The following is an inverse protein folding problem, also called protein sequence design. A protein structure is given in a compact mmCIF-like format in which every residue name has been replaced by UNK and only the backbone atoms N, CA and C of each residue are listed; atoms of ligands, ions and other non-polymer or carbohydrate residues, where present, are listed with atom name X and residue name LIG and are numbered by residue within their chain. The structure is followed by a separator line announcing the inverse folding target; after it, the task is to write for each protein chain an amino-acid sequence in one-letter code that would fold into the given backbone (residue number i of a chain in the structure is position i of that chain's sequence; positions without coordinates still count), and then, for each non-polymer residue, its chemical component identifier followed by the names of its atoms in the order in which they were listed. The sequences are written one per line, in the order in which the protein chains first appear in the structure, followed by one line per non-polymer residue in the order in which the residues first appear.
data_IF_551565175748
#
_entry.id   IF_551565175748
#
_cell.length_a   1.000
_cell.length_b   1.000
_cell.length_c   1.000
_cell.angle_alpha   90.00
_cell.angle_beta   90.00
_cell.angle_gamma   90.00
#
_symmetry.space_group_name_H-M   'P 1'
#
loop_
_entity.id
_entity.type
_entity.pdbx_description
1 polymer ?
#
# COMPACT_ATOMS: atom_id res chain seq x y z
N UNK A 1 -1.99 -2.47 -2.14
CA UNK A 1 -2.57 -3.12 -2.57
C UNK A 1 -1.49 -3.70 -3.31
N UNK A 2 -0.96 -3.05 -4.34
CA UNK A 2 0.12 -3.37 -5.51
C UNK A 2 1.01 -3.78 -4.38
N UNK A 3 1.51 -4.00 -3.76
CA UNK A 3 2.29 -4.47 -3.32
C UNK A 3 2.43 -6.44 -2.34
N UNK A 4 0.75 -6.04 -2.09
CA UNK A 4 0.63 -7.56 -1.12
C UNK A 4 0.11 -8.16 -2.36
N UNK A 5 -0.75 -7.87 -3.36
CA UNK A 5 -1.34 -8.83 -4.22
C UNK A 5 -0.87 -8.79 -5.64
N UNK A 6 -0.19 -9.77 -5.93
CA UNK A 6 0.31 -10.47 -7.48
C UNK A 6 -0.44 -9.84 -8.45
N UNK A 7 -1.75 -9.64 -8.73
CA UNK A 7 -2.71 -9.00 -9.70
C UNK A 7 -3.62 -8.30 -9.10
N UNK A 8 -3.78 -7.06 -9.13
CA UNK A 8 -4.79 -5.70 -8.81
C UNK A 8 -5.79 -5.19 -9.68
N UNK A 9 -7.29 -5.40 -9.45
CA UNK A 9 -7.99 -5.07 -10.46
C UNK A 9 -8.79 -3.73 -9.80
N UNK A 10 -9.13 -2.59 -11.12
CA UNK A 10 -9.55 -1.67 -10.22
C UNK A 10 -11.10 -1.83 -11.24
N UNK A 11 -12.28 -1.74 -10.26
CA UNK A 11 -13.80 -2.20 -10.76
C UNK A 11 -14.14 -0.94 -10.91
N UNK A 12 -15.03 -0.12 -11.72
CA UNK A 12 -15.27 0.79 -12.02
C UNK A 12 -16.79 0.14 -12.46
N UNK A 13 -17.90 1.21 -11.44
CA UNK A 13 -19.05 0.77 -11.97
C UNK A 13 -19.75 1.98 -11.66
N UNK A 14 -21.06 1.82 -13.05
CA UNK A 14 -21.75 2.88 -13.32
C UNK A 14 -23.29 2.61 -12.85
N UNK A 15 -23.64 3.36 -12.32
CA UNK A 15 -24.97 3.26 -11.56
C UNK A 15 -26.41 3.16 -13.15
N UNK A 16 -27.19 2.67 -12.62
CA UNK A 16 -28.17 2.51 -14.35
C UNK A 16 -28.88 3.68 -14.54
N UNK A 17 -28.87 4.50 -12.92
CA UNK A 17 -29.66 5.93 -13.49
C UNK A 17 -28.58 7.08 -13.90
N UNK A 18 -27.74 6.55 -14.23
CA UNK A 18 -26.73 7.05 -15.29
C UNK A 18 -26.73 6.73 -16.58
N UNK A 19 -27.33 5.61 -17.40
CA UNK A 19 -27.25 5.11 -18.89
C UNK A 19 -28.03 6.30 -19.38
N UNK A 20 -29.00 7.19 -19.07
CA UNK A 20 -29.16 8.50 -19.89
C UNK A 20 -28.74 9.30 -20.27
N UNK A 21 -27.60 9.64 -19.33
CA UNK A 21 -26.26 10.54 -19.87
C UNK A 21 -24.81 10.08 -20.53
N UNK A 22 -25.20 8.69 -20.59
CA UNK A 22 -24.20 8.03 -22.15
C UNK A 22 -24.57 8.70 -23.02
N UNK A 23 -23.66 9.88 -23.23
CA UNK A 23 -23.72 10.32 -25.27
C UNK A 23 -23.15 9.48 -25.89
N UNK A 24 -22.97 8.65 -26.99
CA UNK A 24 -22.57 8.42 -27.78
C UNK A 24 -21.21 7.10 -26.88
N UNK A 25 -21.78 5.91 -26.24
CA UNK A 25 -21.23 5.03 -26.15
C UNK A 25 -19.87 4.29 -25.48
N UNK A 26 -19.14 5.86 -24.57
CA UNK A 26 -17.88 5.24 -23.86
C UNK A 26 -18.21 6.09 -22.19
N UNK A 27 -17.53 5.30 -21.09
CA UNK A 27 -17.62 6.22 -19.80
C UNK A 27 -17.50 7.61 -19.89
N UNK A 28 -16.69 8.32 -20.50
CA UNK A 28 -16.43 9.66 -20.28
C UNK A 28 -16.45 9.91 -21.84
N UNK A 29 -17.22 9.61 -22.70
CA UNK A 29 -18.14 10.15 -24.30
C UNK A 29 -18.52 11.08 -23.98
N UNK A 30 -18.51 12.49 -24.58
CA UNK A 30 -19.76 13.45 -24.08
C UNK A 30 -19.13 14.32 -22.62
N UNK A 31 -18.66 13.95 -22.22
CA UNK A 31 -18.31 14.61 -20.98
C UNK A 31 -17.43 15.96 -21.49
N UNK A 32 -17.68 16.93 -21.72
CA UNK A 32 -16.63 17.83 -21.90
C UNK A 32 -16.22 18.85 -20.69
N UNK A 33 -17.15 18.90 -19.30
CA UNK A 33 -16.96 19.17 -18.52
C UNK A 33 -15.23 18.87 -18.07
N UNK A 34 -14.82 20.22 -16.95
CA UNK A 34 -13.62 20.79 -16.94
C UNK A 34 -13.50 19.60 -15.79
N UNK A 35 -14.44 19.28 -15.16
CA UNK A 35 -14.03 17.49 -13.93
C UNK A 35 -13.81 16.40 -14.84
N UNK A 36 -14.34 16.62 -15.80
CA UNK A 36 -14.51 15.19 -16.83
C UNK A 36 -12.84 15.24 -17.21
N UNK A 37 -12.66 15.95 -17.92
CA UNK A 37 -11.12 15.84 -18.57
C UNK A 37 -10.38 15.81 -17.20
N UNK A 38 -10.33 16.50 -16.23
CA UNK A 38 -8.96 16.26 -14.67
C UNK A 38 -9.48 14.86 -14.31
N UNK A 39 -10.72 14.41 -14.61
CA UNK A 39 -10.99 13.03 -14.24
C UNK A 39 -10.14 12.35 -15.00
N UNK A 40 -10.19 11.68 -16.57
CA UNK A 40 -9.55 11.17 -17.03
C UNK A 40 -8.01 11.48 -17.06
N UNK A 41 -7.65 12.54 -17.01
CA UNK A 41 -6.24 12.91 -16.98
C UNK A 41 -5.71 12.06 -15.29
N UNK A 42 -6.30 12.12 -14.61
CA UNK A 42 -5.99 11.45 -13.47
C UNK A 42 -5.77 10.03 -13.97
N UNK A 43 -7.30 9.34 -14.07
CA UNK A 43 -6.89 7.97 -14.08
C UNK A 43 -6.13 7.51 -15.12
N UNK A 44 -5.67 8.02 -16.44
CA UNK A 44 -5.06 7.70 -17.52
C UNK A 44 -3.72 8.04 -16.31
N UNK A 45 -2.82 9.05 -15.59
CA UNK A 45 -2.01 8.82 -15.03
C UNK A 45 -1.63 7.61 -14.15
N UNK A 46 -2.82 7.42 -13.45
CA UNK A 46 -3.09 6.13 -12.42
C UNK A 46 -2.50 4.63 -12.83
N UNK A 47 -3.10 4.25 -14.36
CA UNK A 47 -2.89 3.14 -14.85
C UNK A 47 -1.78 3.20 -15.56
N UNK A 48 -0.70 4.09 -15.97
CA UNK A 48 0.47 4.66 -16.68
C UNK A 48 1.43 4.21 -15.81
N UNK A 49 1.13 4.89 -14.47
CA UNK A 49 1.91 4.60 -12.81
C UNK A 49 2.26 2.96 -12.34
N UNK A 50 0.94 2.35 -12.84
CA UNK A 50 0.98 1.33 -12.15
C UNK A 50 0.09 0.24 -13.46
N UNK A 51 1.46 -0.52 -13.91
CA UNK A 51 1.13 -1.00 -15.40
C UNK A 51 0.41 -2.66 -14.78
N UNK A 52 0.98 -3.09 -13.02
CA UNK A 52 0.17 -4.15 -12.66
C UNK A 52 -1.49 -3.88 -12.63
N UNK A 53 -2.09 -3.13 -12.60
CA UNK A 53 -3.27 -3.00 -12.10
C UNK A 53 -4.17 -2.89 -13.42
N UNK A 54 -5.37 -3.35 -13.54
CA UNK A 54 -5.78 -4.18 -14.66
C UNK A 54 -6.99 -3.22 -14.17
N UNK A 55 -8.15 -2.56 -15.18
CA UNK A 55 -9.26 -1.62 -15.42
C UNK A 55 -10.29 -2.58 -15.69
N UNK A 56 -11.91 -2.79 -14.84
CA UNK A 56 -13.00 -3.61 -15.04
C UNK A 56 -14.02 -2.55 -15.24
N UNK A 57 -14.32 -2.00 -16.53
CA UNK A 57 -15.93 -1.37 -16.59
C UNK A 57 -16.93 -2.01 -16.50
N UNK A 58 -17.87 -2.06 -15.14
CA UNK A 58 -19.26 -2.65 -15.53
C UNK A 58 -20.36 -1.56 -15.42
N UNK A 59 -21.59 -1.71 -16.18
CA UNK A 59 -22.95 -0.84 -16.52
C UNK A 59 -24.19 -0.86 -15.08
N UNK A 60 -23.93 -2.13 -14.61
CA UNK A 60 -24.77 -2.48 -12.98
C UNK A 60 -23.84 -3.45 -11.98
N UNK A 61 -24.21 -2.86 -10.64
CA UNK A 61 -23.75 -4.43 -10.47
C UNK A 61 -24.35 -5.88 -10.33
N UNK A 62 -25.26 -5.81 -11.20
CA UNK A 62 -25.76 -7.23 -11.35
C UNK A 62 -24.65 -7.55 -12.64
N UNK A 63 -24.26 -6.63 -13.89
CA UNK A 63 -23.87 -7.68 -14.50
C UNK A 63 -21.96 -7.61 -13.92
N UNK A 64 -21.88 -6.81 -12.62
CA UNK A 64 -20.45 -7.42 -12.11
C UNK A 64 -20.39 -8.03 -11.48
N UNK A 65 -21.91 -8.64 -10.47
CA UNK A 65 -21.74 -9.97 -10.11
C UNK A 65 -21.48 -11.14 -11.06
N UNK A 66 -22.18 -11.05 -12.02
CA UNK A 66 -21.79 -12.36 -13.14
C UNK A 66 -20.07 -12.11 -13.70
N UNK A 67 -19.85 -11.18 -13.45
CA UNK A 67 -18.20 -11.08 -14.32
C UNK A 67 -17.53 -11.50 -13.21
N UNK A 68 -18.22 -11.59 -12.04
CA UNK A 68 -17.19 -11.65 -10.54
C UNK A 68 -16.93 -13.45 -10.73
N UNK A 69 -18.75 -14.00 -10.73
CA UNK A 69 -18.27 -15.56 -10.94
C UNK A 69 -17.80 -16.10 -11.86
N UNK A 70 -17.85 -15.56 -13.43
CA UNK A 70 -16.82 -15.64 -14.41
C UNK A 70 -15.33 -15.97 -14.44
N UNK A 71 -15.03 -14.47 -13.72
CA UNK A 71 -13.31 -14.67 -12.99
C UNK A 71 -13.12 -15.80 -12.29
N UNK A 72 -14.29 -16.10 -11.29
CA UNK A 72 -13.73 -16.87 -9.87
C UNK A 72 -13.96 -18.56 -10.69
N UNK A 73 -14.28 -18.77 -11.90
CA UNK A 73 -14.32 -19.53 -12.34
C UNK A 73 -12.86 -20.68 -12.65
N UNK A 74 -13.09 -22.00 -12.30
CA UNK A 74 -11.79 -23.13 -11.86
C UNK A 74 -10.52 -22.38 -10.82
N UNK A 75 -11.20 -20.78 -10.01
CA UNK A 75 -10.20 -20.82 -9.48
C UNK A 75 -10.61 -21.32 -8.33
N UNK A 76 -9.90 -21.94 -6.78
CA UNK A 76 -9.66 -22.19 -5.40
C UNK A 76 -10.36 -20.89 -4.77
N UNK A 77 -11.25 -21.80 -3.99
CA UNK A 77 -11.70 -19.95 -2.03
C UNK A 77 -10.56 -19.51 -2.01
N UNK A 78 -10.56 -18.14 -1.85
CA UNK A 78 -9.34 -17.62 -1.30
C UNK A 78 -9.42 -18.02 0.77
N UNK A 79 -8.08 -18.46 1.25
CA UNK A 79 -8.34 -18.66 2.18
C UNK A 79 -8.45 -17.24 3.52
N UNK A 80 -8.74 -17.59 3.97
CA UNK A 80 -9.04 -16.47 5.18
C UNK A 80 -8.28 -15.98 6.05
N UNK A 81 -7.08 -17.57 6.42
CA UNK A 81 -6.31 -16.95 7.62
C UNK A 81 -5.09 -15.97 6.81
N UNK A 82 -4.66 -15.90 5.31
CA UNK A 82 -3.97 -15.65 4.95
C UNK A 82 -4.34 -14.42 4.67
N UNK A 83 -5.55 -13.73 4.68
CA UNK A 83 -6.15 -12.82 4.57
C UNK A 83 -5.80 -11.92 5.86
N UNK A 84 -6.47 -12.98 7.02
CA UNK A 84 -5.89 -11.92 7.91
C UNK A 84 -4.71 -11.80 8.22
N UNK A 85 -3.66 -12.55 7.88
CA UNK A 85 -2.04 -12.03 8.53
C UNK A 85 -1.54 -11.12 7.27
N UNK A 86 -2.37 -10.69 6.42
CA UNK A 86 -2.12 -9.79 5.08
C UNK A 86 -2.56 -8.61 6.09
N UNK A 87 -3.41 -8.24 6.96
CA UNK A 87 -3.82 -6.90 8.09
C UNK A 87 -2.57 -6.20 7.85
N UNK A 88 -2.17 -5.12 7.29
CA UNK A 88 -1.88 -3.93 7.48
C UNK A 88 -1.27 -3.46 8.28
N UNK A 89 0.46 -3.64 8.04
CA UNK A 89 1.40 -3.65 9.31
C UNK A 89 1.24 -2.09 9.39
N UNK A 90 0.26 -1.10 8.91
CA UNK A 90 0.16 0.37 8.67
C UNK A 90 -0.68 0.61 9.67
N UNK A 91 -2.05 0.01 10.45
CA UNK A 91 -3.14 0.23 11.81
C UNK A 91 -2.06 0.67 12.56
N UNK A 92 -1.39 1.91 12.90
CA UNK A 92 -1.19 2.22 14.00
C UNK A 92 -2.48 2.13 14.53
N UNK A 93 -2.65 1.85 15.59
CA UNK A 93 -3.52 2.01 16.77
C UNK A 93 -4.83 2.41 16.49
N UNK A 94 -5.45 1.52 16.11
CA UNK A 94 -6.86 1.60 16.31
C UNK A 94 -7.41 0.72 16.88
N UNK A 95 -7.24 0.78 18.43
CA UNK A 95 -7.77 0.15 20.08
C UNK A 95 -8.97 0.45 19.32
N UNK A 96 -10.12 -0.40 18.52
CA UNK A 96 -11.17 -0.50 18.83
C UNK A 96 -11.65 -0.93 20.80
N UNK A 97 -11.68 0.20 21.36
CA UNK A 97 -12.31 -0.41 22.63
C UNK A 97 -13.78 -1.21 22.80
N UNK A 98 -13.86 -1.89 22.49
CA UNK A 98 -14.87 -3.25 22.73
C UNK A 98 -14.21 -4.30 23.50
N UNK A 99 -13.83 -4.11 24.55
CA UNK A 99 -13.55 -5.25 25.94
C UNK A 99 -14.45 -4.60 26.96
N UNK A 100 -15.88 -5.54 26.63
CA UNK A 100 -16.60 -6.15 27.99
C UNK A 100 -15.75 -7.06 28.75
N UNK A 101 -15.25 -6.73 30.37
CA UNK A 101 -14.58 -7.81 30.98
C UNK A 101 -13.71 -9.49 30.73
N UNK A 102 -12.48 -9.02 30.74
CA UNK A 102 -11.96 -9.29 32.35
C UNK A 102 -10.48 -9.60 33.04
N UNK A 103 -9.99 -9.30 33.49
CA UNK A 103 -8.60 -9.44 34.09
C UNK A 103 -7.69 -9.64 33.61
N UNK A 104 -6.71 -8.45 34.44
CA UNK A 104 -5.21 -8.36 34.34
C UNK A 104 -4.38 -9.65 34.99
N UNK A 105 -3.04 -9.95 35.07
CA UNK A 105 -1.83 -8.92 34.23
C UNK A 105 -1.24 -8.99 33.45
N UNK A 106 0.18 -8.63 33.06
CA UNK A 106 1.43 -8.29 33.01
C UNK A 106 2.19 -7.49 32.23
N UNK A 107 2.15 -5.94 32.72
CA UNK A 107 3.68 -5.81 31.59
C UNK A 107 3.95 -5.93 30.10
N UNK A 108 3.44 -5.05 28.94
CA UNK A 108 4.16 -4.35 28.00
C UNK A 108 3.49 -2.93 28.38
N UNK A 109 4.27 -2.24 28.53
CA UNK A 109 3.94 -0.53 27.99
C UNK A 109 4.93 -0.45 27.20
N UNK A 110 4.11 -0.91 25.84
CA UNK A 110 5.23 -0.54 24.29
C UNK A 110 5.36 0.73 24.32
N UNK A 111 6.64 0.93 24.73
CA UNK A 111 7.72 2.21 24.64
C UNK A 111 7.08 2.94 23.64
N UNK A 112 6.42 4.26 23.68
CA UNK A 112 5.63 4.87 22.30
C UNK A 112 6.90 5.60 21.71
N UNK A 113 7.03 4.69 21.28
CA UNK A 113 8.43 5.10 19.93
C UNK A 113 8.10 6.72 19.37
N UNK A 114 8.97 7.24 19.17
CA UNK A 114 9.45 8.79 18.85
C UNK A 114 8.88 8.87 17.73
N UNK A 115 7.24 9.44 17.06
CA UNK A 115 6.37 9.52 15.99
C UNK A 115 7.40 10.08 14.81
N UNK A 116 7.94 11.07 15.39
CA UNK A 116 8.76 12.18 14.70
C UNK A 116 9.97 10.79 14.10
N UNK A 117 10.37 10.46 14.82
CA UNK A 117 11.79 9.50 14.01
C UNK A 117 10.60 8.60 12.83
N UNK A 118 9.65 7.88 13.91
CA UNK A 118 9.19 6.92 12.50
C UNK A 118 8.87 7.61 11.65
N UNK A 119 8.04 8.73 11.72
CA UNK A 119 7.66 9.35 10.52
C UNK A 119 8.80 9.73 9.08
N UNK A 120 10.09 9.89 9.76
CA UNK A 120 11.02 10.26 8.82
C UNK A 120 11.62 8.88 8.78
N UNK A 121 11.87 7.69 9.36
CA UNK A 121 12.09 6.87 8.44
C UNK A 121 11.32 6.00 7.83
N UNK A 122 9.61 6.28 7.83
CA UNK A 122 8.94 6.00 6.95
C UNK A 122 8.91 6.68 5.63
N UNK A 123 9.41 7.67 5.07
CA UNK A 123 9.80 8.11 3.87
C UNK A 123 11.04 7.22 3.44
N UNK A 124 11.67 6.42 3.85
CA UNK A 124 13.03 6.50 3.41
C UNK A 124 12.46 5.14 2.21
N UNK A 125 13.43 5.25 1.13
CA UNK A 125 12.79 4.82 -0.20
C UNK A 125 12.79 2.74 0.70
N UNK A 126 11.64 2.40 -0.45
CA UNK A 126 11.78 0.65 0.46
C UNK A 126 11.20 0.41 1.33
N UNK A 127 11.17 1.28 2.14
CA UNK A 127 10.73 0.65 3.52
C UNK A 127 9.67 0.62 3.90
N UNK A 128 9.34 -0.56 5.31
CA UNK A 128 7.58 -0.43 5.17
C UNK A 128 7.45 0.07 6.95
N UNK A 129 6.16 0.41 7.45
CA UNK A 129 6.11 0.68 8.17
C UNK A 129 6.24 -0.29 9.80
N UNK A 130 6.45 -1.31 8.89
CA UNK A 130 6.76 -2.62 10.06
C UNK A 130 8.24 -2.88 10.00
N UNK A 131 9.27 -2.76 8.80
CA UNK A 131 10.64 -2.45 8.82
C UNK A 131 10.99 -1.39 9.55
N UNK A 132 10.22 -0.08 9.73
CA UNK A 132 10.51 0.89 10.55
C UNK A 132 10.30 0.56 11.97
N UNK A 133 9.33 -0.33 12.49
CA UNK A 133 9.12 -0.81 13.49
C UNK A 133 10.22 -1.35 14.33
N UNK A 134 10.73 -2.50 13.36
CA UNK A 134 11.54 -3.38 13.94
C UNK A 134 13.26 -2.80 13.16
N UNK A 135 13.16 -1.82 12.85
CA UNK A 135 14.27 -0.45 13.19
C UNK A 135 14.59 0.28 14.16
N UNK A 136 13.25 0.61 14.25
CA UNK A 136 13.56 1.11 15.85
C UNK A 136 13.67 0.72 17.57
N UNK A 137 14.11 -0.55 16.95
CA UNK A 137 13.67 -2.03 18.03
C UNK A 137 14.87 -2.48 17.96
N UNK A 138 15.86 -2.62 16.70
CA UNK A 138 17.21 -2.85 16.36
C UNK A 138 18.36 -1.71 17.02
N UNK A 139 18.17 -0.72 16.95
CA UNK A 139 18.87 0.30 17.27
C UNK A 139 18.58 1.37 17.85
N UNK A 140 19.64 1.52 19.24
CA UNK A 140 19.18 2.51 20.22
C UNK A 140 18.82 3.65 19.65
N UNK A 141 19.32 4.34 18.44
CA UNK A 141 19.90 5.70 18.56
C UNK A 141 19.55 5.84 17.10
N UNK A 142 19.02 6.42 16.36
CA UNK A 142 18.84 7.27 14.85
C UNK A 142 20.68 7.29 14.25
N UNK A 143 21.21 7.54 14.89
CA UNK A 143 22.78 7.74 14.52
C UNK A 143 23.60 6.19 14.32
N UNK A 144 23.62 5.48 14.92
CA UNK A 144 24.11 3.68 14.96
C UNK A 144 23.72 3.44 13.60
N UNK A 145 22.43 3.58 12.82
CA UNK A 145 21.81 3.52 11.90
C UNK A 145 22.31 3.65 10.61
N UNK A 146 22.88 5.07 10.75
CA UNK A 146 23.64 6.09 9.74
C UNK A 146 25.17 5.70 9.39
N UNK A 147 25.68 4.92 10.47
CA UNK A 147 27.39 5.00 10.80
C UNK A 147 27.19 3.38 10.43
N UNK A 148 26.03 2.74 10.71
CA UNK A 148 26.27 0.92 10.48
C UNK A 148 26.74 0.72 9.42
N UNK A 149 27.66 -0.47 8.87
CA UNK A 149 28.20 -1.12 7.66
C UNK A 149 27.34 -2.39 6.98
N UNK A 150 27.38 -2.36 5.41
CA UNK A 150 26.50 -3.13 4.87
C UNK A 150 25.94 -4.41 5.46
N UNK A 151 27.03 -5.20 6.33
CA UNK A 151 27.33 -6.61 6.92
C UNK A 151 26.44 -6.10 8.17
N UNK A 152 26.36 -5.26 9.06
CA UNK A 152 25.75 -5.26 10.10
C UNK A 152 24.31 -5.00 9.80
N UNK A 153 23.98 -4.14 8.58
CA UNK A 153 22.81 -3.60 8.52
C UNK A 153 21.75 -5.03 7.70
N UNK A 154 22.68 -6.11 6.92
CA UNK A 154 22.34 -7.16 6.19
C UNK A 154 21.70 -8.40 7.49
N UNK A 155 22.82 -8.59 8.27
CA UNK A 155 22.43 -9.46 9.53
C UNK A 155 21.24 -8.93 10.53
N UNK A 156 20.93 -7.75 10.86
CA UNK A 156 20.14 -7.35 11.56
C UNK A 156 18.34 -7.17 10.87
N UNK A 157 18.86 -7.17 9.61
CA UNK A 157 17.72 -6.80 8.87
C UNK A 157 16.94 -8.00 8.37
N UNK A 158 17.82 -9.20 7.92
CA UNK A 158 17.55 -10.23 7.51
C UNK A 158 16.98 -9.92 5.62
N UNK A 159 17.22 -8.82 5.08
CA UNK A 159 16.50 -8.53 4.02
C UNK A 159 17.72 -7.66 3.31
N UNK A 160 19.04 -8.56 2.64
CA UNK A 160 20.05 -7.79 1.36
C UNK A 160 19.50 -7.12 0.75
N UNK A 161 18.82 -6.74 0.10
CA UNK A 161 18.31 -6.11 -1.09
C UNK A 161 17.85 -4.78 -0.40
N UNK A 162 17.24 -4.80 0.57
CA UNK A 162 16.70 -3.10 1.06
C UNK A 162 17.84 -2.72 2.04
N UNK A 163 18.74 -3.50 2.67
CA UNK A 163 19.89 -3.28 3.22
C UNK A 163 20.45 -2.18 2.33
N UNK A 164 21.03 -3.02 1.05
CA UNK A 164 21.79 -2.57 -0.22
C UNK A 164 21.44 -1.03 -0.28
N UNK A 165 20.00 -0.97 -0.54
CA UNK A 165 19.33 -0.01 -0.85
C UNK A 165 19.88 1.45 0.02
N UNK A 166 19.40 0.98 1.37
CA UNK A 166 19.41 2.19 2.11
C UNK A 166 21.05 2.54 2.38
N UNK A 167 21.97 1.86 2.58
CA UNK A 167 23.21 1.93 2.60
C UNK A 167 23.53 2.53 1.23
N UNK A 168 23.52 2.31 0.38
CA UNK A 168 23.53 3.17 -1.25
C UNK A 168 23.01 4.75 -0.70
N UNK A 169 21.99 4.90 -0.29
CA UNK A 169 20.87 5.92 -0.16
C UNK A 169 21.49 6.92 0.89
N UNK A 170 22.36 6.13 1.85
CA UNK A 170 23.06 7.08 2.68
C UNK A 170 24.45 8.00 2.64
N UNK A 171 25.20 6.88 2.21
CA UNK A 171 26.75 7.03 1.19
C UNK A 171 26.50 7.71 0.10
N UNK A 172 25.09 7.78 -0.93
CA UNK A 172 25.28 8.76 -2.13
C UNK A 172 25.70 10.06 -2.08
N UNK A 173 26.60 10.47 -2.47
CA UNK A 173 26.96 11.91 -2.56
C UNK A 173 25.85 12.49 -3.80
N UNK A 174 24.98 13.28 -3.42
CA UNK A 174 24.34 14.36 -4.46
C UNK A 174 24.87 15.31 -4.91
N UNK A 175 26.27 15.57 -5.43
CA UNK A 175 26.46 16.16 -6.00
C UNK A 175 27.04 16.19 -7.58
N UNK A 176 27.05 14.46 -7.77
CA UNK A 176 27.39 13.89 -9.02
C UNK A 176 26.17 13.47 -9.84
N UNK A 177 24.99 14.20 -9.23
CA UNK A 177 23.31 13.98 -10.46
C UNK A 177 23.12 14.77 -11.28
N UNK A 178 24.18 15.92 -11.33
CA UNK A 178 24.03 17.03 -11.99
C UNK A 178 25.01 17.68 -12.93
N UNK A 179 25.01 16.22 -14.07
CA UNK A 179 25.19 16.17 -15.45
C UNK A 179 24.65 15.49 -16.32
#
# INVERSE_FOLDING_TARGET
MLRHYSRCILLIESSEKFKHRKVNGGPFQGELSRRGRETRQLLTMLIRVNPKMSTIWSSSPRVSAELFEEIKLDQPNPDVDAAIAIRSHDVGTIEADTTISSQAPTTTSKEKLNPIIKKQLSTLPNLLEGDVKKLMSCFKTPQDLFISDLSELSDTWGNPVTATSLHTFFNTDFRFSAR
#
